data_IF_203416239194
#
_entry.id   IF_203416239194
#
_cell.length_a   1.000
_cell.length_b   1.000
_cell.length_c   1.000
_cell.angle_alpha   90.00
_cell.angle_beta   90.00
_cell.angle_gamma   90.00
#
_symmetry.space_group_name_H-M   'P 1'
#
loop_
_entity.id
_entity.type
_entity.pdbx_description
1 polymer ?
#
# COMPACT_ATOMS: atom_id res chain seq x y z
N UNK A 1 -8.97 21.72 -6.15
CA UNK A 1 -9.59 20.50 -5.27
C UNK A 1 -8.62 20.54 -4.13
N UNK A 2 -9.70 21.19 -2.91
CA UNK A 2 -9.22 21.22 -1.71
C UNK A 2 -8.88 20.14 -0.82
N UNK A 3 -7.93 19.31 -0.73
CA UNK A 3 -7.49 18.19 -0.05
C UNK A 3 -8.51 18.27 1.19
N UNK A 4 -9.39 17.25 1.19
CA UNK A 4 -10.54 17.34 2.16
C UNK A 4 -9.66 16.32 3.63
N UNK A 5 -8.29 16.17 3.79
CA UNK A 5 -7.96 15.34 4.39
C UNK A 5 -6.64 15.77 4.99
N UNK A 6 -6.77 15.53 6.05
CA UNK A 6 -5.43 16.41 7.02
C UNK A 6 -4.14 15.30 7.07
N UNK A 7 -3.05 15.56 7.31
CA UNK A 7 -2.14 15.09 7.93
C UNK A 7 -2.13 13.60 8.85
N UNK A 8 -3.46 13.58 9.80
CA UNK A 8 -3.44 12.74 10.40
C UNK A 8 -4.32 11.65 9.57
N UNK A 9 -5.42 11.93 8.63
CA UNK A 9 -5.85 11.01 7.75
C UNK A 9 -4.99 9.80 7.18
N UNK A 10 -4.00 10.84 6.04
CA UNK A 10 -3.13 10.35 5.29
C UNK A 10 -2.30 9.40 6.34
N UNK A 11 -1.80 10.04 7.60
CA UNK A 11 -0.71 8.55 8.38
C UNK A 11 -1.75 7.39 8.58
N UNK A 12 -2.65 7.93 8.76
CA UNK A 12 -3.90 6.76 9.06
C UNK A 12 -4.00 5.15 7.58
N UNK A 13 -4.12 6.42 6.58
CA UNK A 13 -4.11 5.95 5.30
C UNK A 13 -2.99 5.23 5.21
N UNK A 14 -1.88 5.25 5.14
CA UNK A 14 -0.36 4.61 5.17
C UNK A 14 -0.20 3.23 5.65
N UNK A 15 -1.19 3.55 7.45
CA UNK A 15 -1.28 1.82 8.26
C UNK A 15 -2.31 1.47 7.41
N UNK A 16 -3.17 1.45 7.08
CA UNK A 16 -4.64 0.93 6.86
C UNK A 16 -4.02 0.23 5.22
N UNK A 17 -3.32 0.89 4.39
CA UNK A 17 -3.01 0.41 3.24
C UNK A 17 -1.34 -0.63 3.19
N UNK A 18 -0.68 -0.66 4.32
CA UNK A 18 0.34 -1.35 4.50
C UNK A 18 -0.39 -2.81 5.16
N UNK A 19 -1.79 -2.47 5.95
CA UNK A 19 -1.66 -3.60 6.58
C UNK A 19 -2.67 -4.44 5.53
N UNK A 20 -3.42 -4.25 4.23
CA UNK A 20 -4.21 -4.88 3.23
C UNK A 20 -2.96 -4.96 2.23
N UNK A 21 -2.23 -4.38 2.10
CA UNK A 21 -1.24 -5.03 1.45
C UNK A 21 -0.25 -6.79 1.92
N UNK A 22 0.09 -6.28 2.79
CA UNK A 22 0.23 -8.19 3.70
C UNK A 22 -0.80 -8.46 3.72
N UNK A 23 -2.04 -8.71 3.78
CA UNK A 23 -2.98 -9.14 3.90
C UNK A 23 -3.50 -9.87 2.68
N UNK A 24 -3.35 -9.09 1.64
CA UNK A 24 -3.08 -9.45 -0.11
C UNK A 24 -1.76 -9.92 -0.26
N UNK A 25 -0.59 -10.00 -0.11
CA UNK A 25 0.22 -10.69 -0.47
C UNK A 25 0.25 -12.26 0.53
N UNK A 26 -0.05 -12.32 2.12
CA UNK A 26 -0.61 -13.54 2.54
C UNK A 26 -1.89 -14.47 1.23
N UNK A 27 -2.77 -14.05 0.73
CA UNK A 27 -4.00 -14.64 0.22
C UNK A 27 -3.15 -14.77 -1.04
N UNK A 28 -1.69 -14.74 -1.85
CA UNK A 28 -0.70 -15.35 -2.94
C UNK A 28 -0.68 -16.40 -2.45
N UNK A 29 0.33 -16.66 -1.04
CA UNK A 29 1.16 -17.80 -1.00
C UNK A 29 0.60 -18.34 0.05
N UNK A 30 -0.64 -18.03 0.65
CA UNK A 30 -1.41 -19.20 1.65
C UNK A 30 -2.66 -19.83 0.70
N UNK A 31 -2.67 -19.50 -0.60
CA UNK A 31 -3.35 -20.32 -1.06
C UNK A 31 -3.66 -21.83 -0.71
N UNK A 32 -4.62 -22.22 -0.41
CA UNK A 32 -4.87 -23.66 -0.02
C UNK A 32 -4.08 -24.63 -0.93
N UNK A 33 -3.43 -25.50 -0.93
CA UNK A 33 -3.04 -26.57 -1.09
C UNK A 33 -2.08 -27.15 -2.74
N UNK A 34 -1.64 -26.54 -3.29
CA UNK A 34 -1.33 -26.76 -4.01
C UNK A 34 0.35 -26.73 -4.24
N UNK A 35 0.96 -28.05 -5.29
CA UNK A 35 2.40 -28.14 -4.90
C UNK A 35 3.50 -27.18 -5.35
N UNK A 36 3.27 -25.97 -5.99
CA UNK A 36 3.91 -25.29 -6.19
C UNK A 36 3.08 -23.46 -5.77
N UNK A 37 3.67 -22.89 -4.74
CA UNK A 37 3.17 -21.75 -4.81
C UNK A 37 4.12 -20.14 -5.38
N UNK A 38 5.35 -20.92 -5.78
CA UNK A 38 6.43 -20.37 -6.10
C UNK A 38 6.15 -20.21 -7.77
N UNK A 39 4.82 -19.83 -8.05
CA UNK A 39 4.60 -19.87 -9.79
C UNK A 39 4.88 -17.98 -10.04
N UNK A 40 5.35 -18.27 -11.55
CA UNK A 40 5.70 -17.17 -12.49
C UNK A 40 4.44 -15.82 -12.01
N UNK A 41 3.15 -16.39 -12.36
CA UNK A 41 1.98 -15.68 -12.01
C UNK A 41 1.88 -15.27 -10.48
N UNK A 42 2.08 -15.70 -9.64
CA UNK A 42 2.26 -15.73 -8.28
C UNK A 42 2.87 -14.51 -8.48
N UNK A 43 4.65 -14.32 -8.48
CA UNK A 43 5.36 -13.81 -8.31
C UNK A 43 4.92 -12.16 -8.95
N UNK A 44 4.72 -12.13 -10.34
CA UNK A 44 4.23 -11.22 -11.06
C UNK A 44 3.12 -10.41 -10.15
N UNK A 45 1.96 -10.86 -9.81
CA UNK A 45 0.60 -10.72 -8.82
C UNK A 45 1.25 -10.06 -8.05
N UNK A 46 2.57 -10.31 -6.98
CA UNK A 46 2.94 -9.78 -5.98
C UNK A 46 3.77 -8.67 -5.95
N UNK A 47 4.79 -8.55 -6.96
CA UNK A 47 5.36 -7.72 -7.88
C UNK A 47 4.29 -6.36 -7.92
N UNK A 48 3.17 -6.03 -8.63
CA UNK A 48 2.29 -5.43 -9.42
C UNK A 48 1.53 -4.97 -7.83
N UNK A 49 1.47 -5.92 -7.20
CA UNK A 49 0.64 -5.40 -5.58
C UNK A 49 1.62 -4.46 -4.46
N UNK A 50 2.93 -4.89 -5.05
CA UNK A 50 3.76 -4.42 -4.11
C UNK A 50 4.13 -2.63 -5.06
N UNK A 51 4.09 -2.51 -6.13
CA UNK A 51 4.46 -1.17 -7.11
C UNK A 51 3.35 -0.16 -6.94
N UNK A 52 2.26 -0.90 -6.66
CA UNK A 52 0.74 0.04 -6.34
C UNK A 52 1.17 0.67 -5.02
N UNK A 53 1.16 -0.09 -4.31
CA UNK A 53 1.50 0.02 -2.82
C UNK A 53 2.50 1.11 -2.73
N UNK A 54 3.72 0.91 -2.99
CA UNK A 54 4.56 1.72 -2.83
C UNK A 54 4.87 3.05 -3.78
N UNK A 55 4.05 3.22 -5.09
CA UNK A 55 3.38 4.16 -5.83
C UNK A 55 1.84 5.33 -4.77
N UNK A 56 1.34 4.78 -3.94
CA UNK A 56 0.61 5.05 -3.20
C UNK A 56 1.06 5.51 -1.96
N UNK A 57 2.42 5.11 -1.33
CA UNK A 57 2.60 5.89 -0.08
C UNK A 57 3.84 6.59 -0.52
N UNK A 58 4.18 6.74 -1.27
CA UNK A 58 4.69 8.09 -2.11
C UNK A 58 3.91 9.07 -2.23
N UNK A 59 2.64 9.15 -2.23
CA UNK A 59 1.72 9.97 -3.04
C UNK A 59 1.07 10.33 -1.26
N UNK A 60 0.92 9.61 -0.38
CA UNK A 60 0.80 9.69 1.19
C UNK A 60 1.94 10.70 1.75
N UNK A 61 3.35 10.46 1.32
CA UNK A 61 4.64 10.60 2.03
C UNK A 61 4.37 12.41 1.56
N UNK A 62 4.30 12.77 0.32
CA UNK A 62 4.06 14.01 -0.14
C UNK A 62 3.03 14.50 0.62
N UNK A 63 1.92 14.17 0.74
CA UNK A 63 0.66 14.99 0.88
C UNK A 63 0.90 15.42 2.78
N UNK A 64 1.60 14.19 3.70
CA UNK A 64 2.11 14.73 4.87
C UNK A 64 2.96 15.69 4.95
N UNK A 65 4.02 15.66 4.09
CA UNK A 65 4.80 16.71 4.07
C UNK A 65 4.12 18.24 3.91
N UNK A 66 3.34 18.18 2.71
CA UNK A 66 2.86 19.38 2.39
C UNK A 66 2.17 20.05 3.21
N UNK A 67 1.23 19.21 3.94
CA UNK A 67 -0.14 19.59 4.75
C UNK A 67 0.85 20.05 5.91
N UNK A 68 2.03 19.45 6.51
CA UNK A 68 2.58 19.82 7.62
C UNK A 68 3.46 20.93 7.65
N UNK A 69 3.89 21.60 6.38
CA UNK A 69 4.77 22.20 6.07
C UNK A 69 3.62 23.63 6.11
N UNK A 70 2.23 23.73 5.72
CA UNK A 70 1.28 24.76 5.74
C UNK A 70 1.21 25.07 6.87
N UNK A 71 1.46 24.21 7.68
CA UNK A 71 0.60 24.63 9.10
C UNK A 71 1.66 25.56 9.92
N UNK A 72 3.17 26.01 9.25
CA UNK A 72 3.84 26.78 10.12
C UNK A 72 3.92 28.30 9.43
#
# INVERSE_FOLDING_TARGET
>A
MVDLMTSNKYKDACRYRMRETLENLLKIWDRDQDEEVATIDNINEAIDILNNTINELKYFKEKIITTDEIKY
#
